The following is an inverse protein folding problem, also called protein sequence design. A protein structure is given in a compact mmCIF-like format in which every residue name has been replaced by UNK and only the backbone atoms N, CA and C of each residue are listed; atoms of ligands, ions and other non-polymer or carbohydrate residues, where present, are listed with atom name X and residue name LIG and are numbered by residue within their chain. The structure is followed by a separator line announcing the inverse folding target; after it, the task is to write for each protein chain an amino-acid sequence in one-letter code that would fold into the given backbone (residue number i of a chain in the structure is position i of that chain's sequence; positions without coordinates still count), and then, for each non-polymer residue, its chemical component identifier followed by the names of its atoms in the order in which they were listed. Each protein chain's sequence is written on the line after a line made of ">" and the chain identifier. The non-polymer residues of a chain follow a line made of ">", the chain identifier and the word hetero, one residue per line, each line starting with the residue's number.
data_IF_994600534349
#
_entry.id   IF_994600534349
#
_cell.length_a   1.000
_cell.length_b   1.000
_cell.length_c   1.000
_cell.angle_alpha   90.00
_cell.angle_beta   90.00
_cell.angle_gamma   90.00
#
_symmetry.space_group_name_H-M   'P 1'
#
loop_
_entity.id
_entity.type
_entity.pdbx_description
1 polymer ?
#
# COMPACT_ATOMS: atom_id res chain seq x y z
N UNK A 1 4.31 -4.91 24.80
CA UNK A 1 3.68 -5.34 23.31
C UNK A 1 4.98 -6.12 22.73
N UNK A 2 5.07 -7.29 21.99
CA UNK A 2 6.22 -7.50 21.31
C UNK A 2 6.22 -6.33 20.00
N UNK A 3 7.41 -5.99 19.71
CA UNK A 3 7.63 -4.97 18.46
C UNK A 3 7.54 -6.15 17.29
N UNK A 4 7.27 -6.06 16.22
CA UNK A 4 7.13 -6.35 14.73
C UNK A 4 7.80 -5.81 14.27
N UNK A 5 8.84 -6.88 13.59
CA UNK A 5 9.86 -6.37 12.75
C UNK A 5 8.94 -5.98 11.69
N UNK A 6 9.61 -4.75 11.03
CA UNK A 6 8.59 -4.11 9.54
C UNK A 6 9.34 -2.99 9.18
N UNK A 7 9.42 -2.90 7.62
CA UNK A 7 9.77 -2.04 7.19
C UNK A 7 8.81 -1.11 6.43
N UNK A 8 8.97 0.02 6.12
CA UNK A 8 8.47 1.01 5.80
C UNK A 8 8.86 1.23 4.55
N UNK A 9 7.80 1.68 3.44
CA UNK A 9 7.98 2.16 2.17
C UNK A 9 7.41 3.36 1.88
N UNK A 10 7.71 4.28 1.01
CA UNK A 10 6.97 5.36 0.51
C UNK A 10 6.19 5.76 -0.08
N UNK A 11 5.13 6.05 1.04
CA UNK A 11 3.62 6.59 0.01
C UNK A 11 3.88 7.20 -1.16
N UNK A 12 3.32 6.82 -2.22
CA UNK A 12 3.03 8.08 -3.11
C UNK A 12 1.94 8.73 -3.69
N UNK A 13 1.60 9.75 -3.65
CA UNK A 13 0.64 10.32 -4.38
C UNK A 13 0.24 10.71 -5.84
N UNK A 14 2.08 10.56 -6.43
CA UNK A 14 1.51 10.82 -8.07
C UNK A 14 2.18 9.81 -8.22
N UNK A 15 1.60 9.42 -9.86
CA UNK A 15 2.49 8.20 -10.71
C UNK A 15 3.68 8.95 -11.26
N UNK A 16 4.28 9.69 -11.36
CA UNK A 16 5.43 10.35 -11.64
C UNK A 16 6.08 10.29 -10.56
N UNK A 17 6.05 9.68 -9.32
CA UNK A 17 7.00 9.26 -8.11
C UNK A 17 8.06 8.44 -8.83
N UNK A 18 9.19 8.55 -8.25
CA UNK A 18 10.49 8.08 -8.42
C UNK A 18 10.28 6.80 -7.42
N UNK A 19 9.80 6.95 -6.10
CA UNK A 19 9.84 5.72 -5.48
C UNK A 19 8.61 4.53 -5.65
N UNK A 20 7.82 4.33 -6.69
CA UNK A 20 7.36 3.67 -7.12
C UNK A 20 7.45 2.42 -6.67
N UNK A 21 8.92 2.13 -7.42
CA UNK A 21 9.37 0.71 -7.71
C UNK A 21 10.42 0.55 -6.19
N UNK A 22 10.23 1.03 -5.08
CA UNK A 22 10.79 0.76 -4.37
C UNK A 22 10.43 -0.72 -3.07
N UNK A 23 9.10 -0.42 -3.44
CA UNK A 23 9.10 -2.04 -2.71
C UNK A 23 9.44 -3.42 -3.52
N UNK A 24 9.40 -3.13 -4.91
CA UNK A 24 10.17 -4.55 -5.56
C UNK A 24 11.57 -4.14 -4.95
N UNK A 25 12.55 -3.82 -5.39
CA UNK A 25 13.45 -3.39 -5.02
C UNK A 25 14.22 -4.16 -3.71
N UNK A 26 13.46 -3.53 -2.54
CA UNK A 26 13.55 -3.84 -1.04
C UNK A 26 12.77 -5.54 -0.86
N UNK A 27 11.63 -5.92 -1.77
CA UNK A 27 11.79 -7.79 -1.86
C UNK A 27 12.79 -8.43 -2.37
N UNK A 28 13.92 -7.68 -3.77
CA UNK A 28 14.84 -8.36 -4.16
C UNK A 28 15.82 -8.14 -3.21
N UNK A 29 16.02 -7.34 -2.34
CA UNK A 29 17.17 -7.68 -1.44
C UNK A 29 17.12 -8.95 0.27
N UNK A 30 15.79 -8.66 0.40
CA UNK A 30 15.14 -9.10 1.30
C UNK A 30 14.18 -10.54 0.99
N UNK A 31 14.14 -11.37 1.85
CA UNK A 31 12.73 -12.11 2.27
C UNK A 31 11.46 -11.56 1.97
N UNK A 32 10.25 -12.39 1.39
CA UNK A 32 9.18 -11.90 0.89
C UNK A 32 8.57 -11.49 2.59
N UNK A 33 8.28 -10.78 3.06
CA UNK A 33 7.18 -10.34 3.98
C UNK A 33 6.16 -11.59 4.39
N UNK A 34 5.62 -11.47 5.94
CA UNK A 34 4.37 -12.40 5.71
C UNK A 34 3.29 -11.35 5.50
N UNK A 35 3.47 -10.61 4.91
CA UNK A 35 2.19 -9.24 4.50
C UNK A 35 2.40 -8.14 4.27
N UNK A 36 1.69 -6.89 3.54
CA UNK A 36 1.75 -6.02 3.38
C UNK A 36 0.59 -4.70 3.71
N UNK A 37 0.84 -3.82 4.64
CA UNK A 37 -0.30 -3.26 5.00
C UNK A 37 -0.46 -1.55 4.19
N UNK A 38 -1.35 -1.43 3.89
CA UNK A 38 -1.80 -0.05 2.98
C UNK A 38 -2.68 0.51 2.97
N UNK A 39 -3.11 1.77 3.49
CA UNK A 39 -4.02 2.61 3.29
C UNK A 39 -4.27 3.54 1.87
N UNK A 40 -5.35 2.50 1.15
CA UNK A 40 -5.82 3.87 -0.23
C UNK A 40 -5.54 4.94 0.01
N UNK A 41 -6.08 5.61 1.06
CA UNK A 41 -6.10 7.30 0.86
C UNK A 41 -5.53 7.12 2.94
N UNK A 42 -4.22 7.94 2.75
CA UNK A 42 -4.22 8.43 4.51
C UNK A 42 -4.80 9.30 4.89
N UNK A 43 -5.70 8.88 6.19
CA UNK A 43 -6.36 10.26 6.96
C UNK A 43 -5.67 10.90 7.51
N UNK A 44 -5.25 9.90 8.71
CA UNK A 44 -4.05 11.19 9.77
C UNK A 44 -2.97 11.69 9.14
N UNK A 45 -2.58 10.97 7.77
CA UNK A 45 -1.34 11.69 7.16
C UNK A 45 -1.92 12.67 6.12
N UNK A 46 -3.25 13.37 6.67
CA UNK A 46 -3.14 14.67 5.99
C UNK A 46 -4.01 14.65 5.04
N UNK A 47 -4.97 13.69 4.54
CA UNK A 47 -5.84 13.03 3.56
C UNK A 47 -4.89 13.30 2.34
N UNK A 48 -4.22 11.55 2.15
CA UNK A 48 -3.20 11.59 0.79
C UNK A 48 -3.94 10.54 0.22
N UNK A 49 -5.00 10.82 -1.21
CA UNK A 49 -4.80 9.45 -2.01
C UNK A 49 -3.31 8.86 -2.41
N UNK A 50 -3.21 7.70 -2.19
CA UNK A 50 -2.46 7.00 -3.22
C UNK A 50 -2.58 6.85 -4.86
N UNK A 51 -1.39 6.98 -5.06
CA UNK A 51 -1.31 7.36 -6.97
C UNK A 51 -2.13 5.69 -7.23
N UNK A 52 -2.33 5.48 -8.80
CA UNK A 52 -3.15 5.15 -9.13
C UNK A 52 -1.74 3.92 -9.34
N UNK A 53 -0.80 3.81 -10.01
CA UNK A 53 0.50 3.37 -10.33
C UNK A 53 0.77 2.86 -9.08
N UNK A 54 1.24 3.68 -8.05
CA UNK A 54 1.34 2.87 -6.68
C UNK A 54 0.95 1.85 -6.02
N UNK A 55 -0.57 2.12 -6.09
CA UNK A 55 -1.58 0.98 -5.59
C UNK A 55 -1.30 -0.24 -6.87
N UNK A 56 -1.70 -0.20 -8.06
CA UNK A 56 -0.79 -1.21 -8.90
C UNK A 56 0.33 -2.18 -9.25
N UNK A 57 1.62 -0.99 -8.59
CA UNK A 57 2.59 -1.39 -8.58
C UNK A 57 2.83 -2.94 -6.57
N UNK A 58 2.16 -1.99 -5.65
CA UNK A 58 1.98 -2.91 -4.35
C UNK A 58 0.91 -4.44 -4.94
N UNK A 59 -0.07 -4.02 -5.37
CA UNK A 59 -0.44 -5.19 -5.59
C UNK A 59 -0.26 -6.30 -6.69
N UNK A 60 0.76 -5.45 -7.88
CA UNK A 60 1.57 -6.39 -8.58
C UNK A 60 3.02 -7.17 -7.82
N UNK A 61 3.34 -6.94 -7.13
CA UNK A 61 4.74 -7.06 -6.40
C UNK A 61 4.37 -8.13 -5.69
N UNK A 62 2.95 -7.89 -4.46
CA UNK A 62 2.28 -8.79 -3.66
C UNK A 62 1.83 -10.19 -4.57
N UNK A 63 1.26 -9.67 -5.65
CA UNK A 63 0.90 -11.27 -6.36
C UNK A 63 2.15 -12.12 -6.73
N UNK A 64 3.45 -11.18 -7.33
CA UNK A 64 4.64 -11.69 -7.52
C UNK A 64 5.39 -12.40 -6.63
N UNK A 65 5.54 -12.22 -5.90
CA UNK A 65 6.24 -12.68 -4.98
C UNK A 65 5.48 -13.36 -3.60
N UNK A 66 4.51 -13.83 -3.66
CA UNK A 66 3.11 -14.32 -3.22
C UNK A 66 2.94 -14.16 -1.54
N UNK A 67 2.92 -12.81 -1.47
CA UNK A 67 2.63 -12.37 -0.10
C UNK A 67 1.43 -11.64 0.28
N UNK A 68 0.44 -11.98 1.11
CA UNK A 68 -0.60 -11.25 1.73
C UNK A 68 -0.86 -9.57 0.95
N UNK A 69 -1.51 -8.99 0.46
CA UNK A 69 -2.15 -7.44 0.49
C UNK A 69 -2.86 -7.58 1.71
N UNK A 70 -2.82 -6.66 2.69
CA UNK A 70 -3.87 -6.30 3.23
C UNK A 70 -4.47 -4.36 3.28
N UNK A 71 -5.53 -4.02 2.54
CA UNK A 71 -5.91 -2.63 2.58
C UNK A 71 -6.65 -2.67 3.57
N UNK A 72 -6.34 -1.30 4.51
CA UNK A 72 -6.73 -0.81 5.70
C UNK A 72 -7.72 0.34 5.22
N UNK A 73 -8.89 0.14 5.82
CA UNK A 73 -9.83 0.46 5.08
C UNK A 73 -11.26 1.13 6.12
N UNK A 74 -10.23 1.27 7.35
CA UNK A 74 -10.68 1.99 8.85
C UNK A 74 -11.65 3.41 8.64
N UNK A 75 -10.97 4.22 8.23
CA UNK A 75 -11.71 5.46 7.49
C UNK A 75 -11.73 5.58 6.26
N UNK A 76 -11.32 5.03 5.49
CA UNK A 76 -11.90 5.11 3.81
C UNK A 76 -12.94 4.05 3.45
N UNK A 77 -12.63 3.15 3.93
CA UNK A 77 -14.20 2.30 3.75
C UNK A 77 -15.59 2.36 3.98
N UNK A 78 -16.65 1.77 3.55
CA UNK A 78 -17.81 1.96 3.90
C UNK A 78 -18.62 3.27 3.03
N UNK A 79 -18.27 3.45 1.79
CA UNK A 79 -18.89 4.20 1.11
C UNK A 79 -18.33 5.95 1.33
N UNK A 80 -17.14 5.82 1.88
CA UNK A 80 -16.52 7.18 2.13
C UNK A 80 -16.15 7.90 0.53
N UNK A 81 -15.58 6.91 -0.21
CA UNK A 81 -15.53 7.68 -1.46
C UNK A 81 -16.58 7.04 -2.71
N UNK A 82 -17.68 7.25 -2.15
CA UNK A 82 -18.68 6.89 -3.37
C UNK A 82 -18.75 5.14 -3.77
N UNK A 83 -17.90 4.31 -3.57
CA UNK A 83 -17.52 2.87 -3.26
C UNK A 83 -17.91 2.04 -2.31
N UNK A 84 -18.17 0.77 -2.32
CA UNK A 84 -18.22 0.24 -0.83
C UNK A 84 -16.73 0.69 -0.20
N UNK A 85 -15.82 0.04 -1.16
CA UNK A 85 -14.24 0.07 -0.48
C UNK A 85 -13.53 0.95 -1.39
N UNK A 86 -12.72 1.93 -0.60
CA UNK A 86 -11.93 2.69 -1.39
C UNK A 86 -11.01 2.68 -2.33
N UNK A 87 -10.44 1.00 -2.51
CA UNK A 87 -9.64 0.40 -3.27
C UNK A 87 -10.64 0.29 -4.62
N UNK A 88 -11.88 0.21 -4.34
CA UNK A 88 -12.71 0.34 -5.87
C UNK A 88 -13.06 1.51 -6.78
N UNK A 89 -12.52 2.58 -6.04
CA UNK A 89 -12.69 4.23 -6.75
C UNK A 89 -11.60 4.46 -7.74
#
# INVERSE_FOLDING_TARGET
>A
YPEINHEMIEFCVSDDDLNIGQLEKLIQRESAPAFLLVECIQGEGGYRPASKKFMKTVSKVSKKYGFPLIVDEIQSGLGRTGKWWSFQH
#
